data_IF_041994667947
#
_entry.id   IF_041994667947
#
_cell.length_a   1.000
_cell.length_b   1.000
_cell.length_c   1.000
_cell.angle_alpha   90.00
_cell.angle_beta   90.00
_cell.angle_gamma   90.00
#
_symmetry.space_group_name_H-M   'P 1'
#
loop_
_entity.id
_entity.type
_entity.pdbx_description
1 polymer ?
#
# COMPACT_ATOMS: atom_id res chain seq x y z
N UNK A 1 -15.54 16.24 -13.69
CA UNK A 1 -15.27 17.75 -12.64
C UNK A 1 -14.58 17.54 -11.17
N UNK A 2 -14.89 16.53 -10.52
CA UNK A 2 -14.07 16.21 -8.71
C UNK A 2 -12.48 16.13 -9.35
N UNK A 3 -12.59 15.11 -10.36
CA UNK A 3 -10.80 14.18 -10.08
C UNK A 3 -10.31 15.53 -10.95
N UNK A 4 -10.66 16.45 -11.96
CA UNK A 4 -9.77 17.55 -12.04
C UNK A 4 -9.26 18.45 -11.19
N UNK A 5 -10.04 18.88 -10.07
CA UNK A 5 -9.99 19.38 -8.93
C UNK A 5 -9.20 18.81 -8.06
N UNK A 6 -9.28 17.45 -7.98
CA UNK A 6 -8.15 16.54 -7.16
C UNK A 6 -6.48 16.87 -8.07
N UNK A 7 -6.79 16.78 -9.46
CA UNK A 7 -5.48 16.12 -10.06
C UNK A 7 -4.87 17.72 -10.82
N UNK A 8 -5.34 18.46 -10.97
CA UNK A 8 -4.61 19.98 -11.80
C UNK A 8 -4.11 20.27 -11.17
N UNK A 9 -2.41 20.71 -11.43
CA UNK A 9 -1.80 21.28 -10.58
C UNK A 9 -1.79 22.37 -10.41
N UNK A 10 -1.30 22.83 -9.21
CA UNK A 10 -1.51 24.48 -8.54
C UNK A 10 -1.25 25.55 -9.72
N UNK A 11 -2.12 26.34 -9.87
CA UNK A 11 -1.82 27.53 -10.22
C UNK A 11 -2.42 29.12 -9.88
N UNK A 12 -1.86 30.40 -10.01
CA UNK A 12 -2.67 31.21 -9.31
C UNK A 12 -4.24 31.65 -9.34
N UNK A 13 -4.50 31.14 -10.39
CA UNK A 13 -6.36 30.75 -10.80
C UNK A 13 -6.90 29.45 -9.73
N UNK A 14 -5.92 28.46 -9.70
CA UNK A 14 -6.52 27.27 -8.48
C UNK A 14 -5.44 27.03 -7.37
N UNK A 15 -5.17 27.36 -6.62
CA UNK A 15 -4.41 27.29 -5.58
C UNK A 15 -4.19 25.77 -4.76
N UNK A 16 -3.18 25.22 -4.66
CA UNK A 16 -3.28 23.98 -4.07
C UNK A 16 -4.27 23.34 -2.79
N UNK A 17 -4.55 24.45 -1.83
CA UNK A 17 -5.37 24.28 -0.39
C UNK A 17 -6.16 25.29 -0.56
N UNK A 18 -7.23 24.92 -1.01
CA UNK A 18 -8.31 26.05 -1.38
C UNK A 18 -9.74 25.00 -1.12
N UNK A 19 -11.02 25.67 -0.03
CA UNK A 19 -11.95 25.28 0.28
C UNK A 19 -12.49 24.26 -1.06
N UNK A 20 -12.09 25.06 -2.07
CA UNK A 20 -13.07 23.45 -3.54
C UNK A 20 -12.59 22.44 -3.56
N UNK A 21 -11.31 22.62 -3.44
CA UNK A 21 -10.44 21.62 -3.75
C UNK A 21 -10.34 20.42 -2.74
N UNK A 22 -10.55 20.93 -1.18
CA UNK A 22 -10.90 20.51 -0.14
C UNK A 22 -12.76 19.58 -0.09
N UNK A 23 -13.03 20.01 -0.37
CA UNK A 23 -14.38 19.70 -1.05
C UNK A 23 -14.68 18.59 -2.00
N UNK A 24 -14.09 19.08 -3.05
CA UNK A 24 -14.05 17.44 -4.35
C UNK A 24 -13.65 16.27 -3.57
N UNK A 25 -12.36 16.29 -2.68
CA UNK A 25 -11.85 15.23 -2.06
C UNK A 25 -12.49 14.45 -1.09
N UNK A 26 -13.58 15.45 -0.41
CA UNK A 26 -13.91 14.84 0.96
C UNK A 26 -15.50 14.18 0.02
N UNK A 27 -16.03 14.83 -1.36
CA UNK A 27 -16.84 14.34 -1.85
C UNK A 27 -16.02 12.73 -2.21
N UNK A 28 -15.60 13.03 -3.28
CA UNK A 28 -14.86 11.73 -3.89
C UNK A 28 -14.67 10.53 -2.95
N UNK A 29 -14.27 11.03 -1.52
CA UNK A 29 -14.23 9.64 -0.54
C UNK A 29 -15.47 9.55 -0.27
N UNK A 30 -16.58 10.55 0.00
CA UNK A 30 -17.71 10.04 0.81
C UNK A 30 -18.44 8.93 -0.36
N UNK A 31 -18.96 9.30 -1.62
CA UNK A 31 -19.18 8.63 -2.80
C UNK A 31 -18.71 7.54 -4.01
N UNK A 32 -17.43 7.24 -3.21
CA UNK A 32 -16.43 6.66 -3.96
C UNK A 32 -17.01 5.14 -5.09
N UNK A 33 -18.33 4.78 -4.24
CA UNK A 33 -18.74 3.43 -4.37
C UNK A 33 -19.47 4.18 -5.87
N UNK A 34 -20.42 5.08 -5.58
CA UNK A 34 -20.74 5.82 -6.88
C UNK A 34 -19.78 6.41 -8.12
N UNK A 35 -18.75 6.80 -7.52
CA UNK A 35 -18.28 7.39 -9.19
C UNK A 35 -17.03 6.53 -9.67
N UNK A 36 -16.94 5.44 -8.90
CA UNK A 36 -15.62 4.55 -9.13
C UNK A 36 -15.41 4.00 -10.77
N UNK A 37 -16.55 4.16 -11.61
CA UNK A 37 -17.26 4.04 -12.90
C UNK A 37 -16.74 4.42 -13.75
N UNK A 38 -16.36 5.87 -13.10
CA UNK A 38 -16.03 7.32 -14.33
C UNK A 38 -14.65 7.69 -13.24
N UNK A 39 -14.23 7.14 -12.66
CA UNK A 39 -12.91 7.68 -12.03
C UNK A 39 -11.91 6.69 -12.24
N UNK A 40 -11.02 7.35 -13.08
CA UNK A 40 -9.05 6.75 -12.92
C UNK A 40 -8.63 6.72 -11.48
N UNK A 41 -9.15 5.63 -11.00
CA UNK A 41 -8.66 4.79 -9.51
C UNK A 41 -7.28 4.97 -9.23
N UNK A 42 -6.13 4.73 -9.89
CA UNK A 42 -4.85 4.85 -9.72
C UNK A 42 -4.70 6.43 -9.60
N UNK A 43 -4.75 7.43 -10.48
CA UNK A 43 -4.51 8.56 -10.46
C UNK A 43 -5.22 9.42 -8.96
N UNK A 44 -6.71 9.11 -8.66
CA UNK A 44 -7.19 9.42 -7.40
C UNK A 44 -6.52 9.08 -6.45
N UNK A 45 -6.22 7.77 -6.08
CA UNK A 45 -4.97 7.09 -5.09
C UNK A 45 -4.24 7.92 -4.50
N UNK A 46 -3.39 7.78 -5.93
CA UNK A 46 -1.45 8.77 -5.96
C UNK A 46 -2.44 10.17 -5.93
N UNK A 47 -3.16 11.11 -5.77
CA UNK A 47 -3.47 12.42 -5.73
C UNK A 47 -3.88 12.66 -4.17
N UNK A 48 -4.25 11.94 -3.72
CA UNK A 48 -4.91 11.83 -2.54
C UNK A 48 -3.31 11.23 -1.65
N UNK A 49 -2.74 10.42 -1.87
CA UNK A 49 -1.36 10.11 -1.59
C UNK A 49 -0.35 11.22 -1.37
N UNK A 50 -0.43 11.91 -2.38
CA UNK A 50 0.49 13.33 -2.49
C UNK A 50 0.04 14.01 -1.59
N UNK A 51 -1.21 14.24 -1.12
CA UNK A 51 -1.75 15.17 -0.13
C UNK A 51 -1.24 14.57 1.30
N UNK A 52 -0.92 13.45 1.16
CA UNK A 52 -0.75 12.73 2.71
C UNK A 52 0.73 13.03 2.97
N UNK A 53 1.56 13.01 2.30
CA UNK A 53 2.97 12.64 2.34
C UNK A 53 3.24 13.57 3.06
N UNK A 54 3.29 14.87 3.87
CA UNK A 54 3.79 15.60 4.70
C UNK A 54 2.43 15.40 6.02
N UNK A 55 1.74 14.46 6.20
CA UNK A 55 1.21 14.58 7.13
C UNK A 55 1.76 14.06 8.47
N UNK A 56 2.63 13.36 9.08
CA UNK A 56 3.36 13.25 10.25
C UNK A 56 4.03 14.66 10.73
N UNK A 57 4.35 15.72 9.79
CA UNK A 57 5.23 16.87 10.14
C UNK A 57 3.55 18.09 10.23
N UNK A 58 2.32 17.91 9.55
CA UNK A 58 1.16 18.75 9.69
C UNK A 58 -0.03 18.62 10.10
N UNK A 59 -0.12 17.32 10.77
CA UNK A 59 -1.43 16.85 11.45
C UNK A 59 -0.73 15.70 12.48
N UNK A 60 -0.09 15.57 13.48
CA UNK A 60 0.82 14.33 13.95
C UNK A 60 -0.94 13.48 15.25
N UNK A 61 -1.55 14.99 15.28
CA UNK A 61 -2.47 14.44 16.39
C UNK A 61 -3.96 14.70 16.03
N UNK A 62 -5.22 14.43 16.45
CA UNK A 62 -6.69 14.77 16.34
C UNK A 62 -6.94 15.84 16.79
N UNK A 63 -6.17 16.33 18.10
CA UNK A 63 -6.48 17.41 18.69
C UNK A 63 -5.10 18.70 18.58
N UNK A 64 -4.76 18.64 17.42
CA UNK A 64 -3.57 19.95 17.05
C UNK A 64 -4.22 20.97 16.66
N UNK A 65 -3.82 21.95 17.43
CA UNK A 65 -3.72 23.57 16.88
C UNK A 65 -4.95 23.77 16.03
N UNK A 66 -6.07 23.65 16.71
CA UNK A 66 -7.54 24.69 16.01
C UNK A 66 -6.76 26.04 16.01
N UNK A 67 -7.00 27.12 14.91
CA UNK A 67 -7.89 26.37 13.28
C UNK A 67 -6.48 25.63 12.78
N UNK A 68 -6.77 24.32 12.28
CA UNK A 68 -5.99 24.21 10.70
C UNK A 68 -5.53 24.99 10.12
N UNK A 69 -3.50 24.80 9.71
CA UNK A 69 -3.55 25.90 8.29
C UNK A 69 -4.49 25.16 6.89
N UNK A 70 -4.99 25.35 5.73
CA UNK A 70 -5.59 25.21 4.84
C UNK A 70 -5.00 23.66 3.93
N UNK A 71 -3.18 24.10 4.45
CA UNK A 71 -2.95 22.46 3.89
C UNK A 71 -2.58 21.53 4.80
N UNK A 72 -3.03 21.23 6.39
CA UNK A 72 -3.07 20.67 7.19
C UNK A 72 -4.44 19.95 6.94
N UNK A 73 -5.83 20.84 6.52
CA UNK A 73 -7.00 20.38 6.67
C UNK A 73 -7.25 19.76 5.24
N UNK A 74 -6.58 20.07 4.13
CA UNK A 74 -6.19 19.40 2.94
C UNK A 74 -5.58 17.98 2.94
N UNK A 75 -4.64 17.92 4.10
CA UNK A 75 -3.93 16.91 4.29
C UNK A 75 -5.01 15.48 5.03
N UNK A 76 -5.95 16.27 6.06
CA UNK A 76 -6.57 15.54 7.09
C UNK A 76 -7.63 15.02 6.62
N UNK A 77 -8.36 16.02 5.10
CA UNK A 77 -9.65 15.18 3.87
C UNK A 77 -8.94 14.51 3.68
N UNK A 78 -8.10 14.48 2.68
CA UNK A 78 -7.21 13.75 2.07
C UNK A 78 -7.08 11.86 3.02
N UNK A 79 -6.23 12.46 3.59
CA UNK A 79 -6.38 11.31 4.74
C UNK A 79 -7.96 10.31 4.71
N UNK A 80 -8.60 11.14 5.01
CA UNK A 80 -10.26 10.47 5.81
C UNK A 80 -10.80 9.85 4.04
N UNK A 81 -10.82 10.66 3.16
CA UNK A 81 -11.08 10.04 1.83
C UNK A 81 -10.12 8.97 1.28
N UNK A 82 -8.88 8.54 1.73
CA UNK A 82 -8.20 7.24 1.57
C UNK A 82 -8.80 6.29 2.40
N UNK A 83 -9.00 6.66 3.05
CA UNK A 83 -9.60 5.44 4.85
C UNK A 83 -11.25 5.14 3.68
N UNK A 84 -11.83 5.99 3.59
CA UNK A 84 -13.57 5.69 2.98
C UNK A 84 -12.93 4.77 1.95
N UNK A 85 -12.26 5.47 0.90
CA UNK A 85 -12.20 4.52 -0.39
C UNK A 85 -11.42 3.09 -0.23
N UNK A 86 -11.02 2.99 0.43
CA UNK A 86 -9.82 1.92 1.04
C UNK A 86 -11.03 0.43 1.42
N UNK A 87 -11.88 0.95 2.32
CA UNK A 87 -12.54 0.56 2.98
C UNK A 87 -14.36 0.04 2.59
N UNK A 88 -14.51 0.69 1.51
CA UNK A 88 -15.48 0.80 0.63
C UNK A 88 -15.25 -0.18 -0.15
N UNK A 89 -14.27 -0.31 -1.11
CA UNK A 89 -13.74 -1.28 -2.34
C UNK A 89 -12.23 -1.54 -1.99
N UNK A 90 -12.17 -2.83 -1.12
CA UNK A 90 -10.79 -3.17 -0.76
C UNK A 90 -10.25 -4.14 -1.15
N UNK A 91 -10.34 -4.54 -2.42
CA UNK A 91 -9.86 -5.35 -3.73
C UNK A 91 -9.46 -4.17 -4.59
N UNK A 92 -10.11 -3.41 -4.68
CA UNK A 92 -10.01 -2.48 -5.87
C UNK A 92 -8.67 -1.21 -5.62
N UNK A 93 -8.59 -0.93 -3.98
CA UNK A 93 -7.65 -0.08 -3.66
C UNK A 93 -6.07 -1.52 -3.61
N UNK A 94 -6.00 -2.32 -2.94
CA UNK A 94 -4.90 -3.03 -2.88
C UNK A 94 -4.28 -3.64 -4.27
N UNK A 95 -5.31 -4.05 -5.33
CA UNK A 95 -4.73 -4.56 -6.97
C UNK A 95 -4.67 -3.24 -7.58
N UNK A 96 -5.05 -2.13 -7.24
CA UNK A 96 -4.47 -0.84 -7.36
C UNK A 96 -3.16 -0.16 -6.87
N UNK A 97 -3.11 -0.52 -5.88
CA UNK A 97 -1.47 -0.34 -4.98
C UNK A 97 -0.56 -1.16 -5.73
N UNK A 98 -1.22 -2.57 -5.65
CA UNK A 98 0.06 -3.21 -6.03
C UNK A 98 0.38 -2.84 -7.55
N UNK A 99 -0.23 -2.52 -8.60
CA UNK A 99 0.28 -2.46 -10.11
C UNK A 99 0.91 -0.86 -10.05
N UNK A 100 0.64 0.08 -8.84
CA UNK A 100 1.28 0.70 -9.23
C UNK A 100 2.87 0.54 -8.78
N UNK A 101 2.83 0.01 -7.43
CA UNK A 101 4.09 -0.75 -6.89
C UNK A 101 5.09 -1.44 -7.80
N UNK A 102 4.50 -2.51 -8.50
CA UNK A 102 4.71 -3.15 -9.97
C UNK A 102 5.00 -1.94 -11.08
N UNK A 103 4.83 -0.66 -11.53
CA UNK A 103 5.14 0.24 -12.18
C UNK A 103 6.31 0.75 -11.83
N UNK A 104 6.33 1.53 -10.06
CA UNK A 104 7.25 2.16 -9.59
C UNK A 104 8.78 1.09 -9.92
N UNK A 105 8.73 0.15 -9.92
CA UNK A 105 9.63 -0.64 -9.52
C UNK A 105 10.21 -0.98 -11.06
N UNK A 106 9.35 -1.12 -12.44
CA UNK A 106 9.72 -1.37 -13.45
C UNK A 106 10.66 0.20 -13.35
N UNK A 107 9.89 0.97 -13.42
CA UNK A 107 10.30 2.10 -13.63
C UNK A 107 12.28 2.31 -12.81
N UNK A 108 12.08 2.03 -11.71
CA UNK A 108 13.48 2.57 -10.84
C UNK A 108 14.38 1.49 -11.24
N UNK A 109 14.48 0.49 -11.62
CA UNK A 109 14.91 -0.42 -12.68
C UNK A 109 15.90 0.14 -13.41
N UNK A 110 15.28 0.97 -14.92
CA UNK A 110 15.19 1.65 -15.68
C UNK A 110 15.64 3.19 -15.50
N UNK A 111 15.92 3.45 -14.17
CA UNK A 111 15.73 4.73 -13.43
C UNK A 111 17.42 5.34 -14.13
N UNK A 112 18.57 4.08 -13.21
CA UNK A 112 19.82 4.48 -13.83
C UNK A 112 20.03 4.87 -15.12
N UNK A 113 19.28 4.23 -16.16
CA UNK A 113 19.58 4.49 -17.73
C UNK A 113 18.88 5.68 -17.81
N UNK A 114 18.01 6.25 -17.31
CA UNK A 114 17.15 7.13 -17.75
C UNK A 114 17.68 8.69 -17.39
N UNK A 115 18.12 8.54 -15.91
CA UNK A 115 18.54 9.75 -15.01
C UNK A 115 17.29 9.83 -13.97
N UNK A 116 16.35 9.61 -13.98
CA UNK A 116 15.12 9.63 -13.46
C UNK A 116 15.41 9.67 -11.33
N UNK A 117 15.35 10.63 -11.05
CA UNK A 117 15.09 10.87 -9.66
C UNK A 117 13.52 10.39 -9.24
N UNK A 118 13.95 9.07 -8.52
CA UNK A 118 12.68 8.49 -7.73
C UNK A 118 12.37 9.13 -6.29
N UNK A 119 12.86 9.61 -5.69
CA UNK A 119 12.86 10.31 -4.49
C UNK A 119 11.70 11.34 -4.17
N UNK A 120 11.08 11.80 -5.35
CA UNK A 120 9.85 12.75 -5.29
C UNK A 120 9.07 12.17 -6.03
N UNK A 121 9.29 10.73 -6.09
CA UNK A 121 7.85 10.31 -6.83
C UNK A 121 6.92 10.28 -5.73
N UNK A 122 5.41 10.23 -5.48
CA UNK A 122 4.20 10.24 -4.75
C UNK A 122 4.09 8.29 -4.31
N UNK A 123 4.30 7.21 -4.34
CA UNK A 123 4.73 6.20 -4.16
C UNK A 123 5.78 6.01 -2.66
N UNK A 124 7.20 6.75 -2.83
CA UNK A 124 8.46 6.62 -2.02
C UNK A 124 7.97 7.77 -1.11
N UNK A 125 7.36 9.21 -1.27
CA UNK A 125 7.02 9.76 -0.45
C UNK A 125 6.08 9.48 0.63
N UNK A 126 4.61 8.91 -0.49
CA UNK A 126 3.63 8.65 0.78
C UNK A 126 3.80 6.91 1.61
N UNK A 127 4.83 6.38 1.43
CA UNK A 127 5.09 5.28 2.00
C UNK A 127 4.32 4.62 3.53
N UNK A 128 4.42 5.66 4.47
CA UNK A 128 3.95 5.51 6.09
C UNK A 128 2.44 5.96 5.94
N UNK A 129 1.29 6.18 5.09
CA UNK A 129 0.10 6.39 4.78
C UNK A 129 -0.32 5.08 4.07
N UNK A 130 0.52 4.68 3.04
CA UNK A 130 0.35 2.98 2.74
C UNK A 130 -0.28 1.96 3.24
N UNK A 131 0.68 1.86 4.55
CA UNK A 131 1.38 0.82 5.28
C UNK A 131 0.26 1.30 6.33
N UNK A 132 -0.21 2.22 6.70
CA UNK A 132 -1.39 2.80 7.41
C UNK A 132 -2.78 2.09 6.97
N UNK A 133 -2.84 2.31 5.47
CA UNK A 133 -3.78 1.84 5.00
C UNK A 133 -3.60 0.16 4.70
N UNK A 134 -2.59 -0.02 4.73
CA UNK A 134 -2.98 -1.19 4.29
C UNK A 134 -2.86 -2.45 5.67
N UNK A 135 -2.57 -1.70 6.62
CA UNK A 135 -2.74 -2.05 8.28
C UNK A 135 -4.04 -2.35 8.73
N UNK A 136 -4.48 -0.79 8.44
CA UNK A 136 -6.46 -0.75 8.72
C UNK A 136 -7.34 -1.81 8.36
N UNK A 137 -6.90 -2.49 6.58
CA UNK A 137 -7.44 -3.08 5.65
C UNK A 137 -7.48 -4.71 6.32
N UNK A 138 -6.06 -5.19 7.13
CA UNK A 138 -5.80 -6.26 7.69
C UNK A 138 -6.48 -6.51 8.95
N UNK A 139 -6.68 -4.89 9.81
CA UNK A 139 -7.67 -4.99 11.25
C UNK A 139 -9.14 -5.64 10.88
N UNK A 140 -9.28 -4.42 9.97
CA UNK A 140 -11.12 -4.84 9.34
C UNK A 140 -11.26 -5.47 8.79
N UNK A 141 -10.86 -6.01 7.89
CA UNK A 141 -11.27 -7.09 6.44
C UNK A 141 -10.78 -8.65 6.56
N UNK A 142 -9.92 -8.80 7.39
CA UNK A 142 -9.17 -9.97 7.30
C UNK A 142 -9.43 -11.20 5.62
N UNK A 143 -10.78 -11.27 5.85
CA UNK A 143 -11.06 -12.61 4.69
C UNK A 143 -10.90 -11.66 3.32
N UNK A 144 -11.31 -10.74 2.87
CA UNK A 144 -10.95 -9.90 1.64
C UNK A 144 -9.61 -10.18 1.36
N UNK A 145 -8.49 -9.91 2.37
CA UNK A 145 -7.50 -9.53 2.54
C UNK A 145 -6.73 -10.94 2.48
N UNK A 146 -7.03 -11.72 2.88
CA UNK A 146 -5.97 -13.78 2.31
C UNK A 146 -6.66 -13.38 1.28
N UNK A 147 -7.30 -13.26 0.79
CA UNK A 147 -7.74 -13.52 -1.19
C UNK A 147 -6.32 -12.78 -1.61
N UNK A 148 -6.15 -11.51 -1.17
CA UNK A 148 -5.02 -10.61 -1.83
C UNK A 148 -3.90 -10.85 -1.00
N UNK A 149 -2.94 -11.92 -0.54
CA UNK A 149 -2.77 -11.80 0.06
C UNK A 149 -0.75 -11.27 -0.62
N UNK A 150 -0.76 -11.71 -1.59
CA UNK A 150 0.22 -11.63 -2.74
C UNK A 150 0.74 -10.60 -2.75
N UNK A 151 -0.93 -9.56 -3.57
CA UNK A 151 -0.82 -8.41 -3.50
C UNK A 151 -0.22 -6.95 -2.44
N UNK A 152 -0.92 -7.97 -1.18
CA UNK A 152 -0.23 -6.69 -0.03
C UNK A 152 0.91 -7.12 0.54
N UNK A 153 1.72 -8.11 0.27
CA UNK A 153 2.87 -8.44 1.07
C UNK A 153 4.09 -7.69 -0.39
N UNK A 154 3.95 -7.69 -1.48
CA UNK A 154 4.31 -6.48 -2.70
C UNK A 154 3.69 -5.40 -2.39
N UNK A 155 3.26 -4.89 -1.93
CA UNK A 155 2.96 -3.22 -1.32
C UNK A 155 3.96 -3.36 -0.18
N UNK A 156 3.48 -4.10 1.18
CA UNK A 156 3.90 -4.28 2.18
C UNK A 156 6.15 -3.95 2.10
N UNK A 157 6.13 -4.65 1.36
CA UNK A 157 7.93 -5.01 1.22
C UNK A 157 8.29 -3.93 0.40
N UNK A 158 7.22 -3.03 -0.65
CA UNK A 158 8.11 -2.13 -1.10
C UNK A 158 8.02 -0.44 -0.35
N UNK A 159 6.63 -0.28 0.90
CA UNK A 159 6.98 0.57 1.61
C UNK A 159 7.66 0.01 2.91
N UNK A 160 8.24 -1.06 3.56
CA UNK A 160 9.01 -1.29 4.51
C UNK A 160 10.43 -1.05 3.99
N UNK A 161 11.36 -0.49 5.31
CA UNK A 161 12.68 0.03 5.15
C UNK A 161 13.30 -1.69 4.92
N UNK A 162 13.89 -1.70 3.93
CA UNK A 162 14.82 -3.15 3.83
C UNK A 162 16.09 -3.63 5.14
N UNK A 163 16.63 -2.05 5.67
CA UNK A 163 17.59 -2.70 6.57
C UNK A 163 16.72 -2.64 7.84
N UNK A 164 15.59 -1.95 8.52
CA UNK A 164 14.79 -2.68 9.59
C UNK A 164 14.54 -4.08 9.20
N UNK A 165 13.82 -4.06 8.09
CA UNK A 165 13.24 -5.80 7.46
C UNK A 165 14.68 -6.82 8.14
N UNK A 166 15.70 -6.62 7.14
CA UNK A 166 16.63 -7.38 7.37
C UNK A 166 16.70 -7.87 9.52
N UNK A 167 17.10 -6.50 9.92
CA UNK A 167 17.89 -6.46 11.14
C UNK A 167 16.79 -7.23 12.61
N UNK A 168 15.53 -6.84 12.05
CA UNK A 168 14.90 -6.87 13.28
C UNK A 168 12.88 -7.99 12.56
N UNK A 169 13.26 -8.52 11.34
CA UNK A 169 12.35 -9.57 10.51
C UNK A 169 11.12 -8.56 10.25
N UNK A 170 10.13 -9.55 9.71
CA UNK A 170 8.37 -8.86 9.53
C UNK A 170 7.75 -8.85 10.43
N UNK A 171 8.20 -9.73 11.87
CA UNK A 171 7.40 -9.86 13.05
C UNK A 171 7.26 -8.50 13.86
N UNK A 172 8.44 -7.98 13.78
CA UNK A 172 8.15 -6.57 14.64
C UNK A 172 8.61 -5.21 13.75
N UNK A 173 8.75 -5.92 12.66
CA UNK A 173 8.56 -4.42 11.68
C UNK A 173 6.95 -4.31 11.37
N UNK A 174 6.29 -5.35 10.34
CA UNK A 174 4.72 -5.12 10.22
C UNK A 174 4.13 -6.32 10.93
N UNK A 175 3.61 -6.42 12.06
CA UNK A 175 3.14 -7.94 12.72
C UNK A 175 1.77 -7.79 12.41
N UNK A 176 0.89 -7.18 11.65
CA UNK A 176 -0.16 -7.19 11.04
C UNK A 176 0.02 -8.63 10.16
N UNK A 177 0.80 -8.16 9.23
CA UNK A 177 0.25 -9.26 7.98
C UNK A 177 1.12 -11.05 8.52
N UNK A 178 1.53 -11.16 9.45
CA UNK A 178 2.07 -12.44 10.14
C UNK A 178 0.77 -13.10 10.73
N UNK A 179 -0.23 -12.70 10.77
CA UNK A 179 -1.47 -13.14 11.79
C UNK A 179 -1.89 -13.82 10.67
N UNK A 180 -1.74 -14.04 9.00
CA UNK A 180 -1.89 -15.44 8.21
C UNK A 180 -0.87 -16.24 8.32
N UNK A 181 -1.98 -17.78 8.04
CA UNK A 181 -0.94 -18.48 8.61
C UNK A 181 -0.54 -19.07 6.64
N UNK A 182 -0.66 -18.17 6.00
CA UNK A 182 -0.51 -18.08 4.78
C UNK A 182 0.62 -17.41 4.53
N UNK A 183 1.37 -16.74 5.83
CA UNK A 183 3.17 -16.13 5.90
C UNK A 183 3.82 -16.91 6.73
N UNK A 184 4.84 -17.02 5.72
CA UNK A 184 6.03 -17.53 6.82
C UNK A 184 7.24 -16.59 6.14
N UNK A 185 7.86 -16.39 7.46
CA UNK A 185 9.30 -15.48 7.41
C UNK A 185 10.54 -16.52 8.14
N UNK A 186 11.87 -16.43 7.30
CA UNK A 186 12.57 -17.53 7.40
C UNK A 186 13.69 -16.08 7.99
N UNK A 187 14.00 -15.87 8.89
CA UNK A 187 15.45 -14.87 9.18
C UNK A 187 16.73 -15.50 8.76
N UNK A 188 17.02 -17.02 8.84
CA UNK A 188 18.08 -17.50 8.58
C UNK A 188 18.01 -17.03 7.29
N UNK A 189 17.20 -17.43 6.45
CA UNK A 189 17.89 -17.25 4.93
C UNK A 189 17.02 -16.38 3.81
N UNK A 190 16.38 -15.37 4.73
CA UNK A 190 16.39 -14.08 4.41
C UNK A 190 15.31 -14.18 3.33
N UNK A 191 14.49 -14.96 3.62
CA UNK A 191 12.89 -15.69 2.79
C UNK A 191 11.77 -15.16 3.34
N UNK A 192 10.87 -14.44 2.81
CA UNK A 192 9.17 -14.88 2.60
C UNK A 192 8.52 -15.65 1.93
N UNK A 193 7.39 -16.36 2.80
CA UNK A 193 6.71 -16.78 1.93
C UNK A 193 5.17 -16.50 1.82
N UNK A 194 4.50 -16.49 1.01
CA UNK A 194 3.07 -16.36 0.89
C UNK A 194 2.55 -17.38 -0.03
N UNK A 195 1.28 -17.87 0.61
CA UNK A 195 -0.01 -18.73 -0.01
C UNK A 195 -0.80 -17.84 -0.58
N UNK A 196 -1.65 -18.43 -1.76
CA UNK A 196 -2.28 -17.82 -2.49
C UNK A 196 -3.50 -17.86 -2.43
N UNK A 197 -4.66 -17.56 -2.63
CA UNK A 197 -5.93 -18.09 -2.28
C UNK A 197 -6.24 -19.13 -3.85
N UNK A 198 -5.55 -19.11 -5.24
CA UNK A 198 -5.04 -19.93 -6.29
C UNK A 198 -4.37 -21.05 -6.23
N UNK A 199 -3.65 -21.36 -5.15
CA UNK A 199 -2.94 -22.61 -4.68
C UNK A 199 -1.46 -22.12 -5.22
N UNK A 200 -0.79 -20.75 -5.91
CA UNK A 200 0.56 -21.01 -5.78
C UNK A 200 0.94 -20.27 -4.42
N UNK A 201 2.50 -20.50 -4.62
CA UNK A 201 3.41 -19.74 -3.21
C UNK A 201 4.40 -18.76 -4.10
N UNK A 202 4.24 -18.02 -3.25
CA UNK A 202 5.09 -16.50 -3.97
C UNK A 202 6.69 -16.51 -2.71
N UNK A 203 7.92 -16.53 -3.36
CA UNK A 203 8.77 -16.29 -2.68
C UNK A 203 9.29 -15.57 -2.72
N UNK A 204 9.75 -14.84 -1.89
CA UNK A 204 10.36 -13.31 -1.98
C UNK A 204 11.94 -13.34 -0.93
N UNK A 205 12.47 -13.06 -2.08
CA UNK A 205 14.34 -13.51 -1.70
C UNK A 205 14.47 -12.08 -1.46
N UNK A 206 15.01 -11.55 0.29
CA UNK A 206 15.10 -10.37 0.48
C UNK A 206 16.40 -9.71 0.54
N UNK A 207 17.77 -10.52 0.22
CA UNK A 207 18.88 -10.49 -0.23
C UNK A 207 19.26 -10.06 -1.87
N UNK A 208 18.58 -10.57 -2.69
CA UNK A 208 18.52 -10.66 -4.07
C UNK A 208 17.48 -9.16 -4.78
N UNK A 209 16.47 -9.43 -3.71
CA UNK A 209 15.12 -9.02 -4.35
C UNK A 209 14.52 -9.21 -5.54
N UNK A 210 14.90 -10.66 -5.42
CA UNK A 210 14.07 -11.82 -6.02
C UNK A 210 12.93 -12.22 -5.72
N UNK A 211 11.88 -12.35 -6.68
CA UNK A 211 10.17 -12.88 -6.71
C UNK A 211 10.16 -14.09 -7.43
N UNK A 212 9.84 -14.97 -6.69
CA UNK A 212 9.40 -16.29 -7.47
C UNK A 212 8.19 -16.99 -7.28
N UNK A 213 7.04 -17.43 -8.14
CA UNK A 213 6.09 -17.64 -7.93
C UNK A 213 6.05 -19.14 -8.30
N UNK A 214 5.24 -20.34 -7.60
CA UNK A 214 5.44 -21.45 -7.42
C UNK A 214 3.94 -22.20 -7.54
N UNK A 215 3.33 -22.87 -8.72
CA UNK A 215 2.55 -23.69 -8.58
C UNK A 215 2.09 -24.51 -8.12
N UNK A 216 2.12 -24.47 -6.41
CA UNK A 216 2.34 -25.68 -5.58
C UNK A 216 0.82 -26.80 -5.38
N UNK A 217 -0.22 -26.08 -5.48
CA UNK A 217 -1.39 -26.56 -5.28
C UNK A 217 -2.49 -26.41 -6.13
N UNK A 218 -3.58 -27.09 -6.36
CA UNK A 218 -5.00 -26.52 -7.14
C UNK A 218 -5.81 -26.12 -6.18
N UNK A 219 -5.57 -26.03 -4.87
CA UNK A 219 -6.81 -25.33 -4.30
C UNK A 219 -6.01 -24.11 -3.30
N UNK A 220 -6.94 -23.09 -2.78
CA UNK A 220 -6.21 -22.03 -1.81
C UNK A 220 -5.47 -22.77 -1.09
N UNK A 221 -4.05 -22.51 -0.84
CA UNK A 221 -3.00 -22.98 0.39
C UNK A 221 -3.49 -21.90 1.55
N UNK A 222 -3.92 -22.88 2.51
CA UNK A 222 -4.42 -22.46 4.17
C UNK A 222 -3.58 -22.25 4.98
N UNK A 223 -2.20 -22.94 4.90
CA UNK A 223 -1.06 -22.60 6.02
C UNK A 223 0.09 -22.59 5.18
N UNK A 224 1.14 -22.54 5.55
CA UNK A 224 2.58 -22.76 5.12
C UNK A 224 3.87 -22.35 6.61
N UNK A 225 4.84 -22.85 6.19
CA UNK A 225 5.80 -22.71 7.52
C UNK A 225 7.38 -23.10 6.76
N UNK A 226 8.10 -22.47 6.53
CA UNK A 226 9.93 -22.72 7.01
C UNK A 226 10.28 -23.59 7.99
N UNK A 227 11.16 -24.23 7.62
CA UNK A 227 11.87 -25.01 8.65
C UNK A 227 12.62 -24.60 9.54
N UNK A 228 13.10 -24.15 10.71
CA UNK A 228 14.35 -23.06 11.60
C UNK A 228 15.66 -23.33 10.84
N UNK A 229 16.06 -24.00 9.90
CA UNK A 229 16.95 -24.26 8.77
C UNK A 229 17.18 -23.37 7.73
N UNK A 230 15.53 -23.27 7.17
CA UNK A 230 15.33 -22.20 6.12
C UNK A 230 15.28 -23.58 4.56
N UNK A 231 16.30 -24.96 5.39
CA UNK A 231 16.14 -25.57 3.98
C UNK A 231 14.52 -26.36 3.18
N UNK A 232 13.74 -26.12 3.85
CA UNK A 232 12.62 -26.27 3.77
C UNK A 232 10.95 -25.66 4.08
N UNK A 233 10.25 -25.94 2.81
CA UNK A 233 8.72 -24.88 3.01
C UNK A 233 8.09 -26.09 2.98
N UNK A 234 7.34 -26.31 3.85
CA UNK A 234 5.81 -27.04 3.96
C UNK A 234 4.84 -26.02 3.51
N UNK A 235 3.52 -26.91 2.79
CA UNK A 235 2.34 -25.90 2.76
C UNK A 235 1.25 -26.81 2.46
N UNK A 236 -0.19 -26.29 2.84
CA UNK A 236 -1.06 -27.11 2.57
C UNK A 236 -1.85 -26.07 2.60
N UNK A 237 -3.30 -27.09 1.54
CA UNK A 237 -3.76 -26.54 0.68
C UNK A 237 -5.61 -27.60 0.65
N UNK A 238 -6.60 -27.40 0.78
CA UNK A 238 -7.79 -28.32 1.51
C UNK A 238 -8.92 -27.78 -0.16
#
# INVERSE_FOLDING_TARGET
ALSHLLLAPPSPKLPAHIPLRRAAIDLIGRGFTVWAPFLDISKVLLGLLELCSEADRLVPSMTYGLPLTPQADSCRTARHALTLIATARPAAFITTMAKEVARYNAMQQNAQTLNINMNNNVLHKAKPEILRGVELLIEKMQNEMSELLVELMDIILHCLDPSQLKNKGLQEVFPAVCRFNQVSHCPATRRIAVGSHIGSLTLYELRQGKCTTIHAHSSAVTALSFSPDGKFLVSYAC
#
